data_IF_366472756855
#
_entry.id   IF_366472756855
#
_cell.length_a   1.000
_cell.length_b   1.000
_cell.length_c   1.000
_cell.angle_alpha   90.00
_cell.angle_beta   90.00
_cell.angle_gamma   90.00
#
_symmetry.space_group_name_H-M   'P 1'
#
loop_
_entity.id
_entity.type
_entity.pdbx_description
1 polymer ?
#
# COMPACT_ATOMS: atom_id res chain seq x y z
N UNK A 1 -23.25 27.58 6.78
CA UNK A 1 -23.12 28.69 5.52
C UNK A 1 -24.35 29.54 5.23
N UNK A 2 -23.88 30.94 5.35
CA UNK A 2 -24.80 31.93 4.71
C UNK A 2 -24.38 31.98 3.22
N UNK A 3 -25.91 32.15 2.67
CA UNK A 3 -25.85 31.97 0.98
C UNK A 3 -25.75 33.44 0.74
N UNK A 4 -25.03 33.79 -0.40
CA UNK A 4 -24.90 35.27 -1.03
C UNK A 4 -25.98 36.23 -0.68
N UNK A 5 -27.00 35.87 -0.58
CA UNK A 5 -28.39 36.57 -0.26
C UNK A 5 -28.43 37.09 1.20
N UNK A 6 -28.62 36.16 2.07
CA UNK A 6 -28.26 35.91 4.04
C UNK A 6 -26.97 37.16 4.20
N UNK A 7 -25.65 36.60 2.97
CA UNK A 7 -24.65 37.68 3.40
C UNK A 7 -24.69 39.48 3.04
N UNK A 8 -25.40 39.79 2.05
CA UNK A 8 -25.40 41.04 0.96
C UNK A 8 -26.77 41.54 1.97
N UNK A 9 -27.89 40.37 2.65
CA UNK A 9 -28.66 41.80 3.64
C UNK A 9 -28.17 41.85 4.98
N UNK A 10 -27.36 41.03 5.21
CA UNK A 10 -26.41 41.25 6.69
C UNK A 10 -25.60 42.48 6.73
N UNK A 11 -25.15 42.34 5.43
CA UNK A 11 -24.11 43.87 5.04
C UNK A 11 -24.73 45.33 5.13
N UNK A 12 -26.37 45.08 4.43
CA UNK A 12 -27.10 45.94 4.07
C UNK A 12 -27.85 46.57 5.51
N UNK A 13 -28.63 45.51 6.73
CA UNK A 13 -28.44 45.29 7.84
C UNK A 13 -27.35 46.66 8.98
N UNK A 14 -26.44 46.19 8.72
CA UNK A 14 -25.05 46.64 9.52
C UNK A 14 -25.03 48.06 9.04
N UNK A 15 -25.16 48.15 7.43
CA UNK A 15 -24.64 49.49 7.27
C UNK A 15 -26.17 50.57 7.68
N UNK A 16 -27.58 49.89 7.55
CA UNK A 16 -28.39 50.92 8.23
C UNK A 16 -28.18 50.59 9.66
N UNK A 17 -27.09 50.68 10.47
CA UNK A 17 -26.70 50.35 12.01
C UNK A 17 -27.88 49.22 13.03
N UNK A 18 -28.18 48.42 12.06
CA UNK A 18 -28.53 47.66 13.03
C UNK A 18 -27.80 46.21 13.54
N UNK A 19 -28.50 45.52 14.47
CA UNK A 19 -27.60 44.56 15.34
C UNK A 19 -27.89 43.21 14.32
N UNK A 20 -27.02 42.54 13.29
CA UNK A 20 -27.08 41.44 13.09
C UNK A 20 -26.54 40.64 14.24
N UNK A 21 -27.32 39.14 15.01
CA UNK A 21 -26.88 38.35 15.50
C UNK A 21 -26.50 37.17 14.64
N UNK A 22 -25.21 36.56 15.34
CA UNK A 22 -25.64 35.20 13.76
C UNK A 22 -25.21 34.33 14.76
N UNK A 23 -25.27 32.73 14.82
CA UNK A 23 -25.58 31.69 15.40
C UNK A 23 -24.42 30.75 14.92
N UNK A 24 -23.31 30.95 15.41
CA UNK A 24 -22.04 29.48 14.89
C UNK A 24 -22.84 28.59 15.28
N UNK A 25 -22.83 27.96 13.78
CA UNK A 25 -23.11 26.41 13.78
C UNK A 25 -21.77 25.57 13.24
N UNK A 26 -21.30 26.04 14.05
CA UNK A 26 -19.70 25.04 13.45
C UNK A 26 -18.87 26.03 12.40
N UNK A 27 -17.72 25.37 12.14
CA UNK A 27 -17.00 25.63 10.56
C UNK A 27 -17.94 24.76 9.75
N UNK A 28 -18.35 24.86 8.98
CA UNK A 28 -18.59 23.63 7.54
C UNK A 28 -17.73 24.13 6.37
N UNK A 29 -16.74 23.47 6.12
CA UNK A 29 -15.89 23.07 4.92
C UNK A 29 -16.52 22.15 4.04
N UNK A 30 -16.93 22.49 2.79
CA UNK A 30 -17.95 21.57 2.04
C UNK A 30 -16.62 21.50 0.44
N UNK A 31 -15.97 21.05 1.00
CA UNK A 31 -14.90 19.87 0.51
C UNK A 31 -15.72 18.90 -0.98
N UNK A 32 -16.22 19.49 -1.55
CA UNK A 32 -17.30 18.16 -2.77
C UNK A 32 -16.22 17.85 -3.72
N UNK A 33 -15.92 16.28 -3.98
CA UNK A 33 -15.69 15.88 -4.53
C UNK A 33 -13.86 15.42 -4.70
N UNK A 34 -13.46 15.72 -3.75
CA UNK A 34 -11.49 15.50 -3.39
C UNK A 34 -11.70 14.17 -2.73
N UNK A 35 -10.65 13.26 -2.74
CA UNK A 35 -10.45 12.66 -1.97
C UNK A 35 -10.01 12.74 -0.79
N UNK A 36 -10.60 12.01 -0.08
CA UNK A 36 -10.19 12.32 1.53
C UNK A 36 -8.53 12.30 1.32
N UNK A 37 -7.40 13.14 1.92
CA UNK A 37 -5.75 13.11 1.93
C UNK A 37 -5.30 11.46 2.88
N UNK A 38 -6.16 10.61 3.88
CA UNK A 38 -6.13 9.49 4.75
C UNK A 38 -6.64 7.89 3.77
N UNK A 39 -7.21 8.44 2.87
CA UNK A 39 -7.66 7.32 1.50
C UNK A 39 -6.24 6.49 1.19
N UNK A 40 -6.51 5.16 1.50
CA UNK A 40 -6.03 4.16 1.12
C UNK A 40 -5.75 4.17 -0.27
N UNK A 41 -5.12 3.76 -1.64
CA UNK A 41 -5.09 3.64 -2.73
C UNK A 41 -4.58 2.55 -3.09
N UNK A 42 -5.30 2.09 -4.22
CA UNK A 42 -5.05 0.35 -4.51
C UNK A 42 -3.31 0.79 -5.97
N UNK A 43 -3.46 -0.37 -6.75
CA UNK A 43 -3.93 -1.55 -6.36
C UNK A 43 -3.27 -2.65 -5.52
N UNK A 44 -3.66 -3.58 -4.89
CA UNK A 44 -3.11 -4.40 -4.25
C UNK A 44 -2.08 -5.26 -4.53
N UNK A 45 -1.22 -5.67 -3.63
CA UNK A 45 0.35 -5.93 -4.13
C UNK A 45 0.35 -7.26 -5.70
N UNK A 46 -1.12 -7.53 -5.84
CA UNK A 46 -0.79 -8.56 -6.99
C UNK A 46 -1.77 -8.43 -8.22
N UNK A 47 -1.69 -6.50 -8.53
CA UNK A 47 -2.52 -5.47 -9.17
C UNK A 47 -3.93 -5.82 -8.90
N UNK A 48 -4.69 -6.09 -8.63
CA UNK A 48 -5.81 -6.41 -8.30
C UNK A 48 -6.61 -4.91 -7.78
N UNK A 49 -7.68 -4.50 -8.54
CA UNK A 49 -8.31 -3.29 -8.44
C UNK A 49 -8.86 -3.00 -7.02
N UNK A 50 -8.40 -2.23 -5.70
CA UNK A 50 -8.52 -2.08 -4.79
C UNK A 50 -8.44 -0.55 -4.69
N UNK A 51 -9.50 -0.03 -4.14
CA UNK A 51 -10.62 0.15 -3.32
C UNK A 51 -12.07 -0.54 -4.57
N UNK A 52 -13.04 -0.86 -3.82
CA UNK A 52 -13.99 -0.50 -4.62
C UNK A 52 -14.71 0.01 -5.25
N UNK A 53 -15.08 0.66 -4.53
CA UNK A 53 -16.25 2.40 -4.86
C UNK A 53 -15.64 3.49 -3.27
N UNK A 54 -16.25 4.52 -4.35
CA UNK A 54 -16.01 5.89 -2.83
C UNK A 54 -17.05 5.75 -1.99
N UNK A 55 -17.66 6.21 -1.24
CA UNK A 55 -18.64 6.55 -0.10
C UNK A 55 -17.63 8.00 0.72
N UNK A 56 -18.77 8.93 1.00
CA UNK A 56 -18.81 9.75 1.99
C UNK A 56 -18.09 9.43 3.41
N UNK A 57 -16.71 9.80 3.44
CA UNK A 57 -16.15 9.16 5.04
C UNK A 57 -15.49 10.35 5.61
N UNK A 58 -15.44 11.90 5.20
CA UNK A 58 -14.73 12.39 5.85
C UNK A 58 -15.87 13.88 6.46
N UNK A 59 -15.89 14.25 7.65
CA UNK A 59 -16.38 15.18 8.49
C UNK A 59 -18.18 14.24 8.16
N UNK A 60 -17.76 13.48 8.62
CA UNK A 60 -18.96 12.47 8.80
C UNK A 60 -20.11 12.78 10.28
N UNK A 61 -21.09 13.49 10.40
CA UNK A 61 -21.91 13.20 11.49
C UNK A 61 -22.40 11.81 11.94
N UNK A 62 -21.74 11.53 13.30
CA UNK A 62 -21.52 9.96 13.73
C UNK A 62 -21.91 10.12 15.19
N UNK A 63 -22.42 8.63 15.72
CA UNK A 63 -22.86 8.73 17.22
C UNK A 63 -22.19 8.84 18.38
N UNK A 64 -21.36 9.23 19.73
CA UNK A 64 -20.33 9.03 20.14
C UNK A 64 -20.98 8.15 21.89
N UNK A 65 -20.33 7.49 22.10
CA UNK A 65 -20.22 6.83 23.61
C UNK A 65 -20.93 7.71 24.45
N UNK A 66 -22.07 7.40 25.38
CA UNK A 66 -22.17 8.43 26.31
C UNK A 66 -23.80 9.53 26.15
N UNK A 67 -23.95 9.17 24.44
CA UNK A 67 -25.48 9.94 23.91
C UNK A 67 -24.30 10.88 23.45
N UNK A 68 -24.71 11.32 22.24
CA UNK A 68 -24.07 12.48 21.54
C UNK A 68 -24.04 12.28 19.96
N UNK A 69 -23.70 13.55 19.52
CA UNK A 69 -23.19 13.05 17.76
C UNK A 69 -22.06 14.20 17.79
N UNK A 70 -21.11 13.57 16.86
CA UNK A 70 -19.92 14.29 16.67
C UNK A 70 -19.23 14.00 15.22
N UNK A 71 -18.72 15.38 15.12
CA UNK A 71 -17.89 14.59 13.12
C UNK A 71 -16.83 13.62 13.29
N UNK A 72 -16.53 12.96 12.53
CA UNK A 72 -15.82 11.63 12.50
C UNK A 72 -15.30 11.66 11.09
N UNK A 73 -14.08 11.44 10.53
CA UNK A 73 -13.21 11.46 9.32
C UNK A 73 -12.59 9.85 9.56
N UNK A 74 -12.60 9.08 8.44
CA UNK A 74 -11.78 8.33 7.75
C UNK A 74 -12.50 6.90 6.72
N UNK A 75 -11.80 6.37 6.21
CA UNK A 75 -12.54 5.19 5.63
C UNK A 75 -13.39 4.48 6.15
N UNK A 76 -12.76 4.26 7.47
CA UNK A 76 -13.59 3.90 9.26
C UNK A 76 -14.88 4.21 8.70
N UNK A 77 -15.69 5.30 8.67
CA UNK A 77 -17.02 5.73 8.73
C UNK A 77 -17.84 5.43 7.20
N UNK A 78 -16.62 5.58 5.92
CA UNK A 78 -17.22 5.52 4.37
C UNK A 78 -17.50 4.00 4.46
N UNK A 79 -17.01 2.79 5.14
CA UNK A 79 -16.94 1.69 4.97
C UNK A 79 -18.83 1.31 5.33
N UNK A 80 -18.85 1.27 6.86
CA UNK A 80 -20.83 1.30 7.37
C UNK A 80 -21.70 2.11 6.62
N UNK A 81 -21.16 2.86 6.08
CA UNK A 81 -22.34 3.50 4.56
C UNK A 81 -22.39 2.45 3.53
N UNK A 82 -21.22 2.45 3.17
CA UNK A 82 -21.10 1.35 2.04
C UNK A 82 -21.67 -0.30 2.49
N UNK A 83 -21.61 -0.61 3.64
CA UNK A 83 -22.26 -1.80 4.43
C UNK A 83 -23.70 -2.04 4.22
N UNK A 84 -24.21 -0.55 4.83
CA UNK A 84 -25.55 -0.40 4.43
C UNK A 84 -26.28 -0.19 2.88
N UNK A 85 -25.07 0.57 1.94
CA UNK A 85 -25.84 0.04 1.00
C UNK A 85 -26.21 -1.32 0.20
N UNK A 86 -25.19 -1.60 0.88
CA UNK A 86 -25.26 -3.37 0.23
C UNK A 86 -26.53 -4.38 0.58
N UNK A 87 -26.36 -3.75 2.16
CA UNK A 87 -27.44 -4.42 2.31
C UNK A 87 -29.30 -4.35 1.90
N UNK A 88 -29.11 -2.81 1.37
CA UNK A 88 -30.52 -2.50 0.79
C UNK A 88 -30.64 -3.10 -0.62
N UNK A 89 -29.62 -2.76 -0.99
CA UNK A 89 -29.42 -2.85 -2.49
C UNK A 89 -30.18 -4.69 -2.63
N UNK A 90 -29.04 -5.77 -1.66
CA UNK A 90 -29.44 -7.10 -1.84
C UNK A 90 -30.78 -7.35 -1.63
N UNK A 91 -31.62 -6.37 -0.65
CA UNK A 91 -33.11 -6.53 -0.20
C UNK A 91 -33.86 -6.04 -1.45
N UNK A 92 -33.80 -4.74 -2.25
CA UNK A 92 -34.15 -4.42 -3.01
C UNK A 92 -34.07 -5.52 -4.60
N UNK A 93 -33.21 -6.48 -4.65
CA UNK A 93 -32.68 -7.29 -5.83
C UNK A 93 -33.33 -8.50 -4.84
N UNK A 94 -33.62 -8.84 -4.20
CA UNK A 94 -34.13 -9.85 -3.15
C UNK A 94 -33.19 -10.75 -3.94
N UNK A 95 -31.37 -10.81 -3.53
CA UNK A 95 -30.36 -11.46 -3.36
C UNK A 95 -29.34 -10.78 -2.72
N UNK A 96 -28.37 -11.92 -2.07
CA UNK A 96 -26.77 -11.69 -1.05
C UNK A 96 -25.80 -11.72 -2.05
N UNK A 97 -26.13 -12.41 -3.63
CA UNK A 97 -25.04 -13.23 -4.17
C UNK A 97 -24.00 -11.86 -4.79
N UNK A 98 -22.54 -12.25 -3.99
CA UNK A 98 -21.54 -11.22 -3.88
C UNK A 98 -21.33 -10.34 -5.58
N UNK A 99 -21.31 -11.67 -6.22
CA UNK A 99 -20.80 -10.89 -7.84
C UNK A 99 -22.36 -9.91 -8.33
N UNK A 100 -23.55 -10.34 -7.69
CA UNK A 100 -24.43 -9.61 -8.57
C UNK A 100 -24.26 -8.83 -7.59
N UNK A 101 -24.04 -8.33 -6.36
CA UNK A 101 -23.91 -6.96 -5.95
C UNK A 101 -22.77 -5.96 -6.26
N UNK A 102 -21.71 -6.68 -5.93
CA UNK A 102 -20.38 -6.36 -6.50
C UNK A 102 -20.64 -5.90 -8.42
N UNK A 103 -21.11 -6.71 -9.13
CA UNK A 103 -21.72 -6.06 -10.44
C UNK A 103 -22.81 -4.96 -10.27
N UNK A 104 -23.97 -4.38 -9.79
CA UNK A 104 -24.24 -3.52 -9.94
C UNK A 104 -23.83 -2.23 -8.84
N UNK A 105 -23.33 -2.32 -7.95
CA UNK A 105 -22.79 -1.86 -7.08
C UNK A 105 -21.58 -0.54 -7.62
N UNK A 106 -20.77 -1.75 -8.31
CA UNK A 106 -19.48 -0.96 -8.73
C UNK A 106 -20.38 -0.52 -10.13
N UNK A 107 -21.13 -1.03 -10.65
CA UNK A 107 -21.33 -1.22 -12.59
C UNK A 107 -22.08 0.68 -12.01
N UNK A 108 -22.45 0.77 -11.44
CA UNK A 108 -23.57 1.92 -11.24
C UNK A 108 -22.57 3.23 -10.75
N UNK A 109 -21.67 2.91 -10.06
CA UNK A 109 -20.69 4.09 -9.40
C UNK A 109 -20.65 5.06 -10.55
N UNK A 110 -20.32 6.16 -9.84
CA UNK A 110 -20.17 7.33 -10.81
C UNK A 110 -18.38 7.73 -10.69
N UNK A 111 -17.12 8.02 -11.61
CA UNK A 111 -16.58 8.32 -11.69
C UNK A 111 -16.26 9.41 -11.49
N UNK A 112 -15.15 9.98 -10.47
CA UNK A 112 -14.82 11.56 -9.68
C UNK A 112 -13.78 11.68 -10.50
N UNK A 113 -13.72 13.65 -10.80
CA UNK A 113 -12.62 14.08 -11.45
C UNK A 113 -12.08 14.67 -10.29
N UNK A 114 -10.70 14.83 -10.40
CA UNK A 114 -10.18 16.25 -9.44
C UNK A 114 -10.58 17.59 -9.01
N UNK A 115 -10.87 17.50 -7.65
CA UNK A 115 -11.56 19.14 -7.51
C UNK A 115 -10.52 20.02 -7.95
N UNK A 116 -9.12 20.17 -8.09
CA UNK A 116 -8.19 20.71 -8.46
C UNK A 116 -7.64 21.44 -9.83
N UNK A 117 -8.81 20.96 -10.71
CA UNK A 117 -9.32 21.31 -12.07
C UNK A 117 -9.79 22.86 -12.50
N UNK A 118 -9.23 23.92 -11.94
CA UNK A 118 -9.68 25.03 -11.90
C UNK A 118 -9.27 25.31 -13.42
N UNK A 119 -8.80 24.61 -13.88
CA UNK A 119 -8.46 24.56 -15.45
C UNK A 119 -8.68 23.62 -16.50
N UNK A 120 -9.49 23.30 -17.19
CA UNK A 120 -9.51 22.25 -17.89
C UNK A 120 -10.94 21.66 -18.79
N UNK A 121 -11.23 22.53 -19.54
CA UNK A 121 -12.43 22.23 -20.43
C UNK A 121 -11.81 20.45 -21.02
N UNK A 122 -12.06 19.54 -21.21
CA UNK A 122 -11.64 18.46 -21.48
C UNK A 122 -12.33 17.03 -20.89
N UNK A 123 -12.44 15.93 -21.51
CA UNK A 123 -13.02 14.92 -20.61
C UNK A 123 -11.73 13.83 -20.20
N UNK A 124 -10.71 14.43 -19.76
CA UNK A 124 -9.73 13.59 -19.54
C UNK A 124 -8.85 14.37 -17.76
N UNK A 125 -9.66 14.45 -16.62
CA UNK A 125 -9.53 14.59 -15.54
C UNK A 125 -9.91 13.78 -14.45
N UNK A 126 -10.68 12.47 -14.73
CA UNK A 126 -10.73 11.53 -13.88
C UNK A 126 -9.78 11.20 -13.21
N UNK A 127 -9.58 10.98 -11.94
CA UNK A 127 -9.00 10.62 -10.69
C UNK A 127 -8.67 8.87 -11.32
N UNK A 128 -7.48 8.51 -11.04
CA UNK A 128 -7.39 6.81 -11.81
C UNK A 128 -8.46 5.91 -10.87
N UNK A 129 -8.19 4.71 -11.15
CA UNK A 129 -9.44 3.75 -10.70
C UNK A 129 -8.02 3.22 -9.12
N UNK A 130 -7.13 3.59 -9.34
CA UNK A 130 -6.21 3.56 -8.14
C UNK A 130 -6.89 3.74 -7.11
N UNK A 131 -7.08 5.23 -7.17
CA UNK A 131 -7.97 5.84 -6.17
C UNK A 131 -9.07 5.90 -5.58
N UNK A 132 -9.68 6.15 -6.95
CA UNK A 132 -11.18 6.18 -6.29
C UNK A 132 -12.18 4.56 -6.90
N UNK A 133 -11.75 3.75 -7.17
CA UNK A 133 -12.25 2.47 -7.93
C UNK A 133 -12.88 2.16 -8.75
N UNK A 134 -14.71 1.89 -8.72
CA UNK A 134 -15.31 2.15 -9.64
C UNK A 134 -15.71 4.13 -9.55
N UNK A 135 -15.75 4.30 -8.56
CA UNK A 135 -16.16 5.52 -7.87
C UNK A 135 -16.80 5.64 -7.20
N UNK A 136 -18.05 7.06 -7.12
CA UNK A 136 -18.64 7.27 -5.56
C UNK A 136 -20.03 6.52 -6.23
N UNK A 137 -20.35 5.36 -4.91
CA UNK A 137 -21.57 4.84 -4.72
C UNK A 137 -22.79 5.70 -5.26
N UNK A 138 -23.86 4.34 -5.79
CA UNK A 138 -25.15 5.11 -6.52
C UNK A 138 -26.21 4.49 -6.09
N UNK A 139 -26.49 3.86 -4.90
CA UNK A 139 -27.41 3.02 -4.55
C UNK A 139 -28.56 3.10 -4.81
N UNK A 140 -29.51 4.20 -5.70
CA UNK A 140 -30.85 3.88 -5.93
C UNK A 140 -30.55 3.05 -7.11
N UNK A 141 -29.66 3.47 -7.82
CA UNK A 141 -29.33 3.07 -9.42
C UNK A 141 -28.56 1.03 -9.56
N UNK A 142 -28.15 1.38 -8.16
CA UNK A 142 -27.74 0.21 -8.00
C UNK A 142 -28.73 -0.94 -7.44
N UNK A 143 -29.50 -0.74 -6.78
CA UNK A 143 -31.16 -1.24 -6.00
C UNK A 143 -32.03 -1.20 -7.91
N UNK A 144 -32.44 -0.87 -8.50
CA UNK A 144 -32.79 -0.82 -9.37
C UNK A 144 -31.89 -1.47 -11.19
N UNK A 145 -31.05 -1.54 -11.41
CA UNK A 145 -29.99 -1.96 -12.24
C UNK A 145 -30.41 -3.14 -12.78
N UNK A 146 -30.86 -2.85 -14.37
CA UNK A 146 -31.59 -4.03 -15.22
C UNK A 146 -30.58 -4.64 -15.98
N UNK A 147 -29.69 -4.47 -15.89
CA UNK A 147 -27.46 -4.99 -17.24
C UNK A 147 -27.21 -5.55 -15.54
N UNK A 148 -26.69 -6.56 -16.14
CA UNK A 148 -25.60 -7.25 -15.10
C UNK A 148 -24.25 -7.55 -15.67
N UNK A 149 -23.39 -7.37 -15.47
CA UNK A 149 -22.22 -7.48 -15.99
C UNK A 149 -20.82 -7.96 -15.23
N UNK A 150 -20.41 -8.73 -15.41
CA UNK A 150 -19.13 -9.92 -14.65
C UNK A 150 -18.31 -10.10 -16.08
N UNK A 151 -16.70 -10.36 -15.02
CA UNK A 151 -16.26 -9.75 -14.14
C UNK A 151 -16.50 -8.25 -13.35
N UNK A 152 -17.07 -7.45 -12.49
CA UNK A 152 -16.80 -6.33 -12.10
C UNK A 152 -16.55 -5.33 -12.14
N UNK A 153 -14.57 -6.22 -12.43
CA UNK A 153 -13.68 -5.33 -12.70
C UNK A 153 -12.67 -5.73 -13.34
N UNK A 154 -11.96 -5.40 -13.89
CA UNK A 154 -10.73 -5.72 -15.01
C UNK A 154 -9.15 -5.57 -14.68
N UNK A 155 -8.70 -6.47 -14.14
CA UNK A 155 -7.00 -6.26 -13.82
C UNK A 155 -6.00 -6.65 -14.81
N UNK A 156 -5.91 -6.05 -15.69
CA UNK A 156 -4.55 -6.36 -16.46
C UNK A 156 -2.82 -6.82 -16.30
N UNK A 157 -2.82 -6.42 -14.80
CA UNK A 157 -1.45 -6.82 -14.44
C UNK A 157 -0.24 -6.33 -15.22
N UNK A 158 1.00 -6.10 -14.82
CA UNK A 158 2.10 -5.65 -15.34
C UNK A 158 2.55 -5.65 -16.50
N UNK A 159 3.31 -5.31 -17.13
CA UNK A 159 3.74 -5.63 -18.55
C UNK A 159 4.70 -6.99 -18.60
N UNK A 160 4.94 -7.60 -17.40
CA UNK A 160 5.23 -8.91 -17.35
C UNK A 160 4.27 -10.18 -17.34
N UNK A 161 3.54 -9.45 -16.97
CA UNK A 161 2.72 -10.42 -16.37
C UNK A 161 0.90 -10.09 -17.34
N UNK A 162 1.21 -9.38 -18.53
CA UNK A 162 -0.04 -9.12 -18.62
C UNK A 162 -1.17 -10.07 -19.69
N UNK A 163 -2.15 -10.07 -18.89
CA UNK A 163 -3.04 -10.96 -19.72
C UNK A 163 -3.41 -10.68 -21.25
N UNK A 164 -3.73 -11.08 -22.18
CA UNK A 164 -3.83 -10.63 -23.53
C UNK A 164 -5.28 -9.98 -23.84
N UNK A 165 -6.06 -10.40 -23.20
CA UNK A 165 -7.62 -10.34 -22.88
C UNK A 165 -8.32 -10.68 -21.75
N UNK A 166 -9.35 -9.84 -21.19
CA UNK A 166 -10.64 -10.30 -20.40
C UNK A 166 -11.46 -10.00 -21.19
N UNK A 167 -12.88 -11.46 -20.46
CA UNK A 167 -13.85 -11.65 -21.14
C UNK A 167 -14.94 -10.67 -20.32
N UNK A 168 -15.51 -9.88 -20.69
CA UNK A 168 -17.08 -9.48 -19.62
C UNK A 168 -18.48 -10.14 -20.78
N UNK A 169 -19.42 -10.46 -19.78
CA UNK A 169 -20.71 -10.76 -19.96
C UNK A 169 -21.51 -9.74 -19.24
N UNK A 170 -21.90 -9.25 -20.29
CA UNK A 170 -23.33 -8.47 -20.06
C UNK A 170 -24.65 -9.05 -20.23
N UNK A 171 -25.52 -9.15 -19.69
CA UNK A 171 -26.71 -9.56 -19.20
C UNK A 171 -27.96 -9.19 -19.14
N UNK A 172 -28.81 -8.91 -19.72
CA UNK A 172 -30.30 -7.67 -19.69
C UNK A 172 -31.45 -8.87 -18.59
N UNK A 173 -31.59 -8.20 -17.98
CA UNK A 173 -32.39 -8.66 -16.97
C UNK A 173 -33.74 -7.44 -17.22
N UNK A 174 -33.94 -6.95 -17.89
CA UNK A 174 -35.31 -5.88 -18.10
C UNK A 174 -36.02 -6.99 -18.72
N UNK A 175 -37.21 -6.24 -18.96
CA UNK A 175 -38.70 -7.03 -19.71
C UNK A 175 -38.45 -6.80 -21.12
N UNK A 176 -37.45 -5.80 -21.45
CA UNK A 176 -37.69 -4.97 -22.80
C UNK A 176 -35.95 -5.46 -23.45
N UNK A 177 -35.95 -5.49 -25.09
CA UNK A 177 -34.89 -5.44 -25.82
C UNK A 177 -33.64 -4.62 -25.64
N UNK A 178 -32.73 -4.52 -25.27
CA UNK A 178 -32.09 -3.50 -24.73
C UNK A 178 -30.27 -3.60 -25.91
N UNK A 179 -30.62 -2.42 -26.73
CA UNK A 179 -29.17 -1.86 -26.95
C UNK A 179 -28.19 -1.64 -26.42
N UNK A 180 -26.79 -1.97 -26.48
CA UNK A 180 -25.68 -1.14 -25.55
C UNK A 180 -24.69 -0.98 -26.41
N UNK A 181 -24.22 0.28 -26.18
CA UNK A 181 -23.10 0.77 -27.01
C UNK A 181 -22.09 0.99 -25.50
N UNK A 182 -21.10 0.66 -26.07
CA UNK A 182 -19.52 0.22 -25.45
C UNK A 182 -18.53 1.04 -25.97
N UNK A 183 -17.96 2.09 -24.87
CA UNK A 183 -16.59 2.68 -25.35
C UNK A 183 -15.87 2.33 -24.10
N UNK A 184 -14.41 3.14 -24.11
CA UNK A 184 -13.75 2.99 -22.85
C UNK A 184 -13.31 5.06 -22.47
N UNK A 185 -13.25 5.10 -21.25
CA UNK A 185 -13.38 6.07 -20.56
C UNK A 185 -11.63 5.86 -19.96
N UNK A 186 -10.56 6.90 -20.10
CA UNK A 186 -9.26 6.66 -19.41
C UNK A 186 -9.16 7.85 -18.61
N UNK A 187 -8.69 7.05 -17.29
CA UNK A 187 -8.22 8.60 -16.34
C UNK A 187 -6.90 8.61 -16.30
N UNK A 188 -6.52 9.61 -15.91
CA UNK A 188 -5.31 9.93 -15.69
C UNK A 188 -4.46 8.66 -15.15
N UNK A 189 -3.01 8.11 -15.84
CA UNK A 189 -1.85 7.58 -15.47
C UNK A 189 -1.21 7.96 -14.59
N UNK A 190 -0.84 7.30 -13.44
CA UNK A 190 0.02 7.46 -12.43
C UNK A 190 1.27 6.84 -12.16
N UNK A 191 2.70 8.09 -11.92
CA UNK A 191 3.68 7.31 -11.92
C UNK A 191 3.70 6.61 -10.15
N UNK A 192 4.08 4.97 -10.35
CA UNK A 192 4.04 4.73 -9.40
C UNK A 192 5.37 4.66 -8.34
N UNK A 193 6.49 5.37 -8.69
CA UNK A 193 8.02 5.97 -8.13
C UNK A 193 8.12 7.26 -8.94
N UNK A 194 8.85 8.17 -8.40
CA UNK A 194 9.52 9.30 -8.46
C UNK A 194 10.83 9.18 -9.40
N UNK A 195 11.18 9.90 -9.76
CA UNK A 195 12.25 10.38 -10.67
C UNK A 195 13.74 9.76 -10.87
N UNK A 196 13.93 9.58 -9.23
CA UNK A 196 14.99 8.92 -8.99
C UNK A 196 14.43 7.45 -8.83
N UNK A 197 13.43 7.00 -8.29
CA UNK A 197 13.30 6.20 -8.41
C UNK A 197 13.37 4.88 -7.08
N UNK A 198 13.80 6.27 -6.04
CA UNK A 198 13.75 5.98 -4.49
C UNK A 198 12.95 5.99 -3.55
N UNK A 199 11.15 6.84 -3.84
CA UNK A 199 10.35 6.78 -3.58
C UNK A 199 9.09 6.63 -4.14
N UNK A 200 8.11 6.41 -3.33
CA UNK A 200 6.52 6.39 -4.05
C UNK A 200 6.69 8.02 -4.98
N UNK A 201 5.87 7.85 -5.89
CA UNK A 201 5.89 9.40 -6.67
C UNK A 201 4.21 9.20 -6.18
N UNK A 202 3.56 10.85 -7.11
CA UNK A 202 2.77 11.27 -7.06
C UNK A 202 2.22 12.26 -8.59
N UNK A 203 2.87 12.10 -9.72
CA UNK A 203 3.01 12.34 -10.35
C UNK A 203 1.90 11.58 -11.47
N UNK A 204 0.86 12.59 -11.93
CA UNK A 204 -0.22 12.19 -12.70
C UNK A 204 -0.05 12.46 -14.14
N UNK A 205 -0.09 12.33 -15.50
CA UNK A 205 0.20 12.22 -16.60
C UNK A 205 -1.13 11.82 -17.80
N UNK A 206 -0.87 12.61 -18.58
CA UNK A 206 -2.09 12.53 -19.48
C UNK A 206 -1.71 11.35 -20.50
N UNK A 207 -1.48 9.89 -20.42
CA UNK A 207 -1.15 8.63 -21.04
C UNK A 207 -1.51 7.53 -20.83
N UNK A 208 -2.66 7.60 -21.72
CA UNK A 208 -3.76 6.15 -21.67
C UNK A 208 -3.28 5.03 -21.77
N UNK A 209 -3.54 4.23 -21.61
CA UNK A 209 -3.39 3.28 -22.29
C UNK A 209 -4.45 2.69 -23.63
N UNK A 210 -3.93 2.05 -24.30
CA UNK A 210 -4.74 1.54 -25.87
C UNK A 210 -5.72 0.79 -25.18
N UNK A 211 -6.94 1.20 -25.35
CA UNK A 211 -8.12 0.09 -25.09
C UNK A 211 -8.81 -0.65 -26.55
N UNK A 212 -8.98 -2.12 -26.82
CA UNK A 212 -9.79 -2.64 -28.02
C UNK A 212 -10.58 -3.56 -27.22
N UNK A 213 -12.00 -3.15 -28.14
CA UNK A 213 -13.41 -3.99 -27.52
C UNK A 213 -13.46 -5.02 -28.94
N UNK A 214 -14.01 -5.99 -28.76
CA UNK A 214 -14.37 -7.32 -29.49
C UNK A 214 -15.58 -6.50 -30.50
N UNK A 215 -16.46 -5.70 -29.89
CA UNK A 215 -17.87 -5.20 -30.06
C UNK A 215 -17.73 -4.26 -29.69
N UNK A 216 -18.53 -2.99 -30.62
CA UNK A 216 -18.70 -1.60 -29.85
C UNK A 216 -20.28 -1.72 -29.50
N UNK A 217 -21.04 -2.50 -29.90
CA UNK A 217 -22.38 -2.75 -29.87
C UNK A 217 -22.87 -3.81 -29.73
N UNK A 218 -23.99 -4.14 -29.01
CA UNK A 218 -24.55 -5.61 -28.46
C UNK A 218 -26.34 -5.52 -28.66
N UNK A 219 -27.22 -5.90 -29.15
CA UNK A 219 -28.59 -5.84 -28.81
C UNK A 219 -28.72 -7.00 -28.31
N UNK A 220 -29.65 -7.23 -26.99
CA UNK A 220 -29.50 -8.40 -26.09
C UNK A 220 -31.51 -8.21 -25.57
N UNK A 221 -32.24 -9.44 -26.01
CA UNK A 221 -33.34 -9.39 -25.33
C UNK A 221 -33.29 -9.79 -23.89
N UNK A 222 -34.95 -9.69 -23.45
CA UNK A 222 -34.52 -9.92 -22.21
C UNK A 222 -34.32 -11.67 -21.46
N UNK A 223 -33.69 -11.55 -20.66
CA UNK A 223 -32.74 -12.74 -19.96
C UNK A 223 -31.56 -13.09 -20.84
N UNK A 224 -31.68 -12.09 -22.27
CA UNK A 224 -30.40 -12.98 -22.99
C UNK A 224 -28.77 -12.18 -22.58
N UNK A 225 -27.80 -13.38 -22.66
CA UNK A 225 -26.30 -12.73 -22.31
C UNK A 225 -25.31 -12.71 -23.75
N UNK A 226 -24.46 -11.61 -23.71
CA UNK A 226 -23.50 -11.81 -24.65
C UNK A 226 -22.24 -11.40 -24.15
N UNK A 227 -20.85 -11.98 -24.71
CA UNK A 227 -19.67 -11.56 -24.25
C UNK A 227 -19.28 -10.11 -24.71
N UNK A 228 -18.09 -9.49 -24.40
CA UNK A 228 -16.85 -9.01 -25.15
C UNK A 228 -15.72 -9.40 -24.19
N UNK A 229 -14.64 -9.29 -25.15
CA UNK A 229 -13.27 -9.48 -25.09
C UNK A 229 -12.66 -7.95 -25.41
N UNK A 230 -11.75 -7.72 -24.59
CA UNK A 230 -11.43 -6.36 -23.75
C UNK A 230 -9.74 -7.07 -24.20
N UNK A 231 -8.49 -6.52 -24.94
CA UNK A 231 -7.51 -6.17 -24.54
C UNK A 231 -6.88 -4.42 -24.47
N UNK A 232 -5.84 -4.50 -23.84
CA UNK A 232 -4.77 -3.75 -23.58
C UNK A 232 -3.80 -3.93 -23.47
N UNK A 233 -2.78 -2.42 -24.37
CA UNK A 233 -1.66 -2.31 -23.95
C UNK A 233 -1.30 -1.38 -23.77
N UNK A 234 0.01 -1.41 -23.44
CA UNK A 234 0.74 0.01 -22.61
C UNK A 234 0.69 1.17 -23.13
N UNK A 235 0.96 2.60 -22.32
CA UNK A 235 0.90 3.85 -22.93
C UNK A 235 2.25 3.65 -23.46
N UNK A 236 2.33 4.85 -24.97
CA UNK A 236 3.84 5.15 -25.17
C UNK A 236 4.23 6.48 -24.92
N UNK A 237 5.35 6.56 -24.83
CA UNK A 237 6.68 7.66 -24.68
C UNK A 237 6.24 7.64 -22.92
N UNK A 238 6.51 6.65 -21.98
CA UNK A 238 6.59 6.64 -20.72
C UNK A 238 7.37 5.99 -20.32
N UNK A 239 7.99 6.45 -19.25
CA UNK A 239 9.15 5.98 -18.24
C UNK A 239 8.25 4.78 -17.50
N UNK A 240 8.71 3.36 -18.24
CA UNK A 240 8.74 2.24 -17.62
C UNK A 240 9.15 1.51 -16.29
N UNK A 241 10.16 2.32 -16.07
CA UNK A 241 11.04 2.06 -14.61
C UNK A 241 10.42 2.66 -13.43
N UNK A 242 9.49 4.17 -13.88
CA UNK A 242 8.84 4.88 -12.89
C UNK A 242 7.30 3.77 -12.39
N UNK A 243 7.47 2.53 -13.07
CA UNK A 243 6.18 1.90 -13.07
C UNK A 243 4.91 2.66 -13.48
N UNK A 244 4.19 3.27 -14.78
CA UNK A 244 3.63 4.16 -15.14
C UNK A 244 1.93 2.88 -14.70
N UNK A 245 1.33 3.15 -13.23
CA UNK A 245 -0.41 3.26 -13.40
C UNK A 245 -1.04 3.50 -14.24
N UNK A 246 -1.82 3.14 -15.13
CA UNK A 246 -2.75 3.37 -16.28
C UNK A 246 -4.65 2.39 -16.06
N UNK A 247 -4.72 3.10 -15.81
CA UNK A 247 -6.30 2.88 -15.71
C UNK A 247 -7.37 3.30 -16.24
N UNK A 248 -8.90 3.45 -16.33
CA UNK A 248 -10.10 3.63 -16.57
C UNK A 248 -11.19 2.43 -16.71
N UNK A 249 -11.93 2.81 -17.02
CA UNK A 249 -13.64 2.32 -17.45
C UNK A 249 -13.96 1.92 -18.84
N UNK A 250 -14.59 0.47 -18.65
CA UNK A 250 -15.40 0.53 -20.26
C UNK A 250 -17.07 0.88 -19.89
N UNK A 251 -17.35 1.91 -20.70
CA UNK A 251 -19.09 2.33 -20.46
C UNK A 251 -19.66 1.72 -21.00
N UNK A 252 -20.81 1.24 -20.57
CA UNK A 252 -21.82 0.11 -20.97
C UNK A 252 -23.34 1.45 -21.33
N UNK A 253 -23.14 1.58 -22.18
CA UNK A 253 -24.62 2.30 -22.17
C UNK A 253 -25.66 2.15 -23.13
N UNK A 254 -26.91 1.94 -22.39
CA UNK A 254 -28.87 1.29 -22.68
C UNK A 254 -29.42 2.51 -23.61
N UNK A 255 -29.95 1.92 -25.01
CA UNK A 255 -31.02 2.51 -24.98
C UNK A 255 -32.27 2.46 -24.08
N UNK A 256 -32.25 2.47 -23.17
CA UNK A 256 -33.14 2.21 -21.64
C UNK A 256 -32.69 2.99 -21.04
N UNK A 257 -31.84 3.94 -21.17
CA UNK A 257 -31.08 4.68 -20.29
C UNK A 257 -29.84 4.22 -19.17
N UNK A 258 -30.15 2.95 -19.41
CA UNK A 258 -28.59 2.15 -18.52
C UNK A 258 -27.09 2.77 -19.03
N UNK A 259 -26.71 3.49 -17.38
CA UNK A 259 -25.26 3.76 -17.36
C UNK A 259 -24.67 2.84 -16.51
N UNK A 260 -23.55 2.18 -17.39
CA UNK A 260 -22.35 1.25 -16.07
C UNK A 260 -21.30 1.60 -16.39
N UNK A 261 -20.38 1.34 -16.09
CA UNK A 261 -18.79 1.40 -15.77
C UNK A 261 -18.19 0.14 -15.53
N UNK A 262 -17.21 -0.23 -15.66
CA UNK A 262 -16.56 -1.78 -15.35
C UNK A 262 -15.15 -1.05 -15.51
N UNK A 263 -14.29 -0.71 -14.10
CA UNK A 263 -13.10 -0.03 -14.21
C UNK A 263 -12.29 -1.59 -14.62
N UNK A 264 -10.89 -0.62 -15.05
CA UNK A 264 -9.54 -1.29 -15.36
C UNK A 264 -8.78 -1.20 -15.23
N UNK A 265 -7.47 -1.73 -14.88
CA UNK A 265 -6.46 -1.10 -14.26
C UNK A 265 -4.94 -1.76 -15.18
N UNK A 266 -4.02 -1.63 -15.41
CA UNK A 266 -2.67 -2.47 -15.12
C UNK A 266 -1.73 -1.55 -15.16
N UNK A 267 -0.61 -2.04 -15.20
CA UNK A 267 0.60 -1.24 -14.58
C UNK A 267 1.84 -1.44 -16.00
N UNK A 268 2.21 -0.40 -16.58
CA UNK A 268 3.39 -0.70 -17.62
C UNK A 268 4.62 -0.66 -16.40
N UNK A 269 5.91 -1.11 -16.98
CA UNK A 269 6.88 -2.49 -16.24
C UNK A 269 6.39 -3.89 -15.95
N UNK A 270 7.53 -4.27 -14.95
CA UNK A 270 7.45 -4.94 -14.38
C UNK A 270 7.84 -4.98 -12.46
N UNK A 271 6.59 -5.43 -12.03
CA UNK A 271 7.11 -5.67 -10.35
C UNK A 271 7.96 -5.97 -9.72
N UNK A 272 8.11 -7.03 -10.67
CA UNK A 272 9.19 -8.37 -10.20
C UNK A 272 10.79 -8.00 -10.40
N UNK A 273 10.87 -7.23 -11.27
CA UNK A 273 11.90 -6.54 -11.82
C UNK A 273 12.32 -4.71 -11.27
N UNK A 274 11.23 -4.45 -10.39
CA UNK A 274 11.33 -3.45 -9.67
C UNK A 274 11.83 -3.20 -8.72
N UNK A 275 13.07 -1.77 -8.09
CA UNK A 275 13.66 -2.03 -6.63
C UNK A 275 12.88 -1.94 -5.87
N UNK A 276 13.46 -3.46 -5.01
CA UNK A 276 12.79 -3.28 -3.24
C UNK A 276 13.34 -2.58 -2.40
N UNK A 277 14.35 -2.19 -2.64
CA UNK A 277 15.52 -1.09 -1.82
C UNK A 277 15.72 -0.03 -2.44
N UNK A 278 15.90 1.21 -1.39
CA UNK A 278 16.22 2.60 -1.94
C UNK A 278 17.54 2.75 -1.92
N UNK A 279 17.72 3.43 -2.92
CA UNK A 279 20.06 3.53 -3.26
C UNK A 279 20.39 4.09 -1.97
N UNK A 280 20.87 3.67 -0.82
CA UNK A 280 21.74 4.78 -0.17
C UNK A 280 21.26 4.58 1.50
N UNK A 281 20.26 4.14 1.43
CA UNK A 281 19.66 4.40 3.13
C UNK A 281 19.52 3.23 3.54
N UNK A 282 20.89 2.52 3.84
CA UNK A 282 21.38 1.10 4.53
C UNK A 282 22.29 1.70 6.25
N UNK A 283 21.25 1.49 7.20
CA UNK A 283 22.38 2.03 8.22
C UNK A 283 21.90 1.15 10.03
N UNK A 284 22.50 1.41 10.71
CA UNK A 284 22.25 1.04 12.00
C UNK A 284 22.07 1.42 12.69
N UNK A 285 21.41 1.99 13.78
CA UNK A 285 20.96 2.87 14.53
C UNK A 285 21.54 2.92 15.80
N UNK A 286 21.75 3.02 16.66
CA UNK A 286 22.30 2.85 18.00
C UNK A 286 20.79 3.27 19.28
N UNK A 287 20.44 2.67 19.68
CA UNK A 287 18.98 3.21 20.36
C UNK A 287 19.11 2.93 21.83
N UNK A 288 18.92 3.85 22.60
CA UNK A 288 18.56 3.52 24.00
C UNK A 288 17.69 4.50 24.56
N UNK A 289 17.67 4.59 26.12
CA UNK A 289 15.99 5.40 26.51
C UNK A 289 15.79 6.67 26.49
N UNK A 290 17.07 7.19 25.79
CA UNK A 290 17.28 8.64 26.03
C UNK A 290 18.45 9.13 24.73
N UNK A 291 18.97 8.28 24.13
CA UNK A 291 19.73 8.30 23.10
C UNK A 291 19.62 7.52 21.78
N UNK A 292 19.70 8.22 20.19
CA UNK A 292 19.61 7.71 19.32
C UNK A 292 20.53 8.05 18.54
N UNK A 293 21.57 7.42 17.83
CA UNK A 293 22.82 7.96 16.67
C UNK A 293 23.06 6.20 15.74
N UNK A 294 23.08 7.51 14.70
CA UNK A 294 23.75 6.18 13.49
C UNK A 294 25.02 5.98 14.36
N UNK A 295 25.27 4.23 13.89
CA UNK A 295 26.30 3.53 14.45
C UNK A 295 27.42 3.54 12.74
N UNK A 296 28.51 4.42 12.93
CA UNK A 296 29.52 4.63 12.07
C UNK A 296 29.90 3.38 11.40
N UNK A 297 30.72 3.32 10.47
CA UNK A 297 31.30 2.05 10.03
C UNK A 297 32.22 1.21 11.08
N UNK A 298 32.53 -0.23 11.82
CA UNK A 298 33.37 -0.51 12.78
C UNK A 298 33.27 -0.11 14.21
N UNK A 299 32.31 0.60 14.49
CA UNK A 299 31.44 1.36 15.66
C UNK A 299 31.57 0.15 16.42
N UNK A 300 31.37 0.01 17.80
CA UNK A 300 30.86 -1.05 19.18
C UNK A 300 29.77 -0.42 18.94
N UNK A 301 29.03 -1.00 19.51
CA UNK A 301 27.51 -1.70 19.82
C UNK A 301 27.05 -1.78 21.17
N UNK A 302 27.24 -1.46 22.48
CA UNK A 302 26.86 -2.46 23.48
C UNK A 302 25.39 -2.77 23.14
N UNK A 303 25.18 -4.25 23.77
CA UNK A 303 23.95 -4.68 23.35
C UNK A 303 23.91 -4.70 25.07
N UNK A 304 22.17 -5.34 25.36
CA UNK A 304 21.85 -5.70 26.62
C UNK A 304 22.26 -7.12 26.70
N UNK A 305 22.15 -8.33 25.66
CA UNK A 305 21.98 -9.53 25.89
C UNK A 305 21.68 -9.83 26.37
N UNK A 306 21.80 -11.81 26.42
CA UNK A 306 20.86 -12.54 27.35
C UNK A 306 20.33 -12.03 28.62
N UNK A 307 18.96 -12.36 28.66
CA UNK A 307 17.97 -12.02 30.07
C UNK A 307 18.94 -12.31 31.43
N UNK A 308 19.61 -13.45 31.37
CA UNK A 308 20.55 -13.25 32.53
C UNK A 308 21.71 -12.95 32.82
N UNK A 309 22.39 -11.73 31.87
CA UNK A 309 23.52 -11.33 32.09
C UNK A 309 23.77 -10.60 33.39
N UNK A 310 24.65 -10.24 33.50
CA UNK A 310 24.86 -9.59 35.47
C UNK A 310 25.01 -7.97 34.63
N UNK A 311 24.17 -7.09 35.16
CA UNK A 311 24.52 -5.51 34.90
C UNK A 311 25.07 -4.97 35.80
N UNK A 312 25.94 -4.84 35.87
CA UNK A 312 26.68 -3.68 36.92
C UNK A 312 25.70 -2.14 36.73
N UNK A 313 25.08 -1.81 37.56
CA UNK A 313 24.60 -0.65 37.55
C UNK A 313 25.27 0.29 37.99
N UNK A 314 26.01 1.32 37.46
CA UNK A 314 26.50 2.03 37.58
C UNK A 314 25.36 2.96 37.89
N UNK A 315 25.46 4.64 39.14
CA UNK A 315 24.57 5.41 38.56
C UNK A 315 24.59 5.85 37.96
N UNK A 316 25.53 6.64 36.84
CA UNK A 316 25.89 7.11 35.84
C UNK A 316 25.25 6.47 34.24
N UNK A 317 25.22 5.07 34.35
CA UNK A 317 24.77 4.01 33.28
C UNK A 317 23.23 4.06 32.95
N UNK A 318 22.67 4.60 33.64
CA UNK A 318 21.20 4.78 33.02
C UNK A 318 20.65 5.69 32.78
N UNK A 319 21.01 6.41 32.03
CA UNK A 319 20.98 7.74 31.15
C UNK A 319 21.47 7.99 29.94
N UNK A 320 22.29 7.30 29.46
CA UNK A 320 22.88 7.74 27.79
C UNK A 320 23.44 6.70 27.18
N UNK A 321 23.15 5.34 27.36
CA UNK A 321 23.78 3.87 26.73
C UNK A 321 22.24 3.44 25.85
N UNK A 322 23.02 2.74 24.54
CA UNK A 322 22.41 2.56 23.46
C UNK A 322 22.23 0.87 24.43
N UNK A 323 21.18 0.02 24.09
CA UNK A 323 20.89 -1.07 24.47
C UNK A 323 20.67 -2.10 23.39
N UNK A 324 20.14 -1.54 22.43
CA UNK A 324 19.72 -2.31 21.51
C UNK A 324 19.89 -1.05 19.77
N UNK A 325 20.18 -2.31 19.11
CA UNK A 325 20.69 -1.98 17.25
C UNK A 325 19.23 -1.41 17.01
N UNK A 326 18.77 -0.40 15.60
CA UNK A 326 17.39 -0.26 15.78
C UNK A 326 18.03 -0.15 13.59
N UNK A 327 17.73 -2.00 13.62
CA UNK A 327 18.12 -1.67 11.69
C UNK A 327 16.92 -0.77 10.95
N UNK A 328 17.09 -0.24 10.11
CA UNK A 328 16.92 0.89 8.93
C UNK A 328 16.64 0.51 7.69
N UNK A 329 15.81 -0.60 6.93
CA UNK A 329 16.45 -0.49 5.45
C UNK A 329 15.26 0.09 5.08
N UNK A 330 15.23 0.64 4.18
CA UNK A 330 14.20 1.38 3.25
C UNK A 330 13.76 0.46 2.30
N UNK A 331 12.49 0.50 1.99
CA UNK A 331 11.85 -0.39 1.16
C UNK A 331 10.74 0.64 0.16
N UNK A 332 10.98 0.67 -1.29
CA UNK A 332 10.35 1.66 -2.22
C UNK A 332 8.77 1.32 -2.05
N UNK A 333 8.98 0.22 -2.73
CA UNK A 333 7.31 -0.25 -3.05
C UNK A 333 6.45 -0.58 -1.52
N UNK A 334 7.49 -1.69 -1.38
CA UNK A 334 6.84 -2.46 0.16
C UNK A 334 7.36 -4.25 -0.49
N UNK A 335 7.42 -4.93 0.13
CA UNK A 335 7.70 -6.37 -0.05
C UNK A 335 6.91 -7.60 0.62
N UNK A 336 6.18 -8.31 0.03
CA UNK A 336 5.57 -9.75 0.31
C UNK A 336 6.50 -10.37 1.48
N UNK A 337 7.72 -10.49 1.70
CA UNK A 337 8.46 -11.13 2.61
C UNK A 337 9.44 -10.66 2.68
N UNK A 338 10.41 -10.10 3.71
CA UNK A 338 11.32 -9.42 3.80
C UNK A 338 11.97 -10.68 5.42
N UNK A 339 13.41 -10.43 4.81
CA UNK A 339 14.21 -11.77 6.27
C UNK A 339 15.53 -10.56 6.67
N UNK A 340 15.64 -10.75 7.72
CA UNK A 340 17.10 -9.99 8.34
C UNK A 340 17.50 -11.31 8.45
N UNK A 341 19.26 -11.18 8.35
CA UNK A 341 20.05 -11.97 8.63
C UNK A 341 21.42 -11.09 9.10
N UNK A 342 22.20 -12.19 10.24
CA UNK A 342 23.09 -11.48 10.39
C UNK A 342 24.73 -12.09 9.96
N UNK A 343 25.45 -11.19 9.38
CA UNK A 343 26.98 -11.95 8.70
C UNK A 343 27.41 -11.77 9.58
N UNK A 344 28.56 -13.37 10.26
CA UNK A 344 29.96 -12.98 11.22
C UNK A 344 30.52 -12.02 9.62
N UNK A 345 31.63 -11.24 10.37
CA UNK A 345 32.72 -11.29 9.68
C UNK A 345 34.54 -11.65 10.33
N UNK A 346 33.60 -12.55 11.53
CA UNK A 346 35.45 -13.23 12.28
C UNK A 346 34.65 -14.40 12.30
N UNK A 347 35.55 -15.07 11.65
CA UNK A 347 35.10 -16.51 11.90
C UNK A 347 35.93 -17.61 12.19
N UNK A 348 35.85 -18.51 13.34
CA UNK A 348 36.92 -19.13 14.40
C UNK A 348 37.75 -19.94 13.49
N UNK A 349 39.32 -19.75 13.50
CA UNK A 349 40.42 -21.02 12.96
C UNK A 349 39.64 -21.71 12.88
N UNK A 350 40.06 -23.24 12.03
CA UNK A 350 39.47 -24.49 11.87
C UNK A 350 40.02 -25.60 12.97
N UNK A 351 41.58 -24.99 13.79
CA UNK A 351 42.07 -25.55 14.75
C UNK A 351 41.40 -25.31 16.31
N UNK A 352 40.55 -24.42 16.24
CA UNK A 352 39.94 -24.37 17.52
C UNK A 352 38.42 -24.70 17.93
N UNK A 353 38.25 -25.54 16.93
CA UNK A 353 36.82 -26.46 17.15
C UNK A 353 36.61 -27.66 17.70
N UNK A 354 36.60 -28.09 18.76
CA UNK A 354 36.37 -29.17 19.08
C UNK A 354 35.09 -29.52 18.69
N UNK A 355 34.29 -30.63 17.61
CA UNK A 355 33.58 -31.10 17.09
C UNK A 355 32.35 -30.63 17.26
N UNK A 356 31.75 -30.09 18.64
CA UNK A 356 30.64 -30.28 19.58
C UNK A 356 30.30 -28.99 19.92
N UNK A 357 30.98 -27.82 19.69
CA UNK A 357 30.07 -26.72 19.60
C UNK A 357 28.94 -26.09 18.74
N UNK A 358 27.94 -26.63 18.50
CA UNK A 358 27.00 -26.43 17.98
C UNK A 358 26.15 -25.00 18.47
N UNK A 359 26.22 -24.61 20.15
CA UNK A 359 26.25 -23.49 20.54
C UNK A 359 27.23 -22.52 20.53
N UNK A 360 26.40 -21.02 20.10
CA UNK A 360 27.38 -19.73 19.96
C UNK A 360 27.48 -19.55 21.39
N UNK A 361 29.48 -19.27 21.67
CA UNK A 361 29.55 -19.37 22.72
C UNK A 361 30.11 -17.56 23.13
N UNK A 362 29.07 -17.27 24.03
CA UNK A 362 29.62 -15.46 24.33
C UNK A 362 30.84 -15.26 25.27
N UNK A 363 31.85 -15.87 25.34
CA UNK A 363 33.41 -15.57 25.66
C UNK A 363 33.87 -15.59 24.44
N UNK A 364 33.51 -16.03 23.31
CA UNK A 364 34.91 -15.75 21.72
C UNK A 364 34.61 -14.52 20.93
N UNK A 365 35.30 -13.85 20.64
CA UNK A 365 35.41 -12.80 19.78
C UNK A 365 35.07 -13.07 17.87
N UNK A 366 34.65 -14.76 18.12
CA UNK A 366 34.66 -15.42 16.57
C UNK A 366 33.18 -16.01 16.61
N UNK A 367 33.05 -16.35 15.25
CA UNK A 367 31.82 -17.40 15.10
C UNK A 367 32.56 -18.68 14.61
N UNK A 368 32.14 -19.97 15.47
CA UNK A 368 32.70 -21.12 14.85
C UNK A 368 32.27 -21.69 13.14
N UNK A 369 32.73 -22.00 12.58
CA UNK A 369 32.58 -22.35 10.79
C UNK A 369 31.11 -23.63 11.48
N UNK A 370 31.11 -24.25 12.36
CA UNK A 370 30.19 -24.78 12.39
C UNK A 370 28.51 -24.41 12.36
N UNK A 371 28.13 -23.36 12.47
CA UNK A 371 27.27 -22.80 12.77
C UNK A 371 26.68 -21.42 11.84
N UNK A 372 27.58 -21.77 10.51
CA UNK A 372 27.06 -20.87 9.46
C UNK A 372 26.23 -21.19 8.63
N UNK A 373 25.47 -20.87 7.94
CA UNK A 373 24.18 -21.31 6.98
C UNK A 373 24.79 -20.25 5.88
N UNK A 374 24.46 -21.34 4.51
CA UNK A 374 25.07 -20.48 3.54
C UNK A 374 23.22 -19.75 3.07
N UNK A 375 23.37 -18.60 3.10
CA UNK A 375 21.79 -18.17 2.44
C UNK A 375 21.92 -17.22 0.88
N UNK A 376 21.78 -18.01 -0.54
CA UNK A 376 22.50 -17.46 -1.59
C UNK A 376 23.76 -17.18 -1.39
N UNK A 377 24.59 -15.94 -1.60
CA UNK A 377 26.04 -16.21 -1.79
C UNK A 377 26.76 -15.43 0.10
N UNK A 378 25.28 -15.71 0.43
CA UNK A 378 26.17 -15.01 2.20
C UNK A 378 26.23 -16.04 2.86
N UNK A 379 27.39 -15.97 3.67
CA UNK A 379 27.37 -17.14 5.11
C UNK A 379 27.02 -16.42 6.23
N UNK A 380 26.02 -17.05 7.19
CA UNK A 380 24.92 -16.28 8.20
C UNK A 380 24.85 -17.12 9.25
N UNK A 381 24.56 -16.50 10.46
CA UNK A 381 24.79 -17.32 11.53
C UNK A 381 23.19 -17.71 11.82
N UNK A 382 22.12 -17.22 10.69
CA UNK A 382 21.29 -17.39 11.28
C UNK A 382 20.03 -15.95 10.78
N UNK A 383 18.83 -15.86 11.46
CA UNK A 383 17.91 -14.63 11.05
C UNK A 383 17.88 -13.97 12.72
N UNK A 384 17.69 -12.70 12.65
CA UNK A 384 17.41 -12.01 13.73
C UNK A 384 16.33 -12.76 14.10
N UNK A 385 15.98 -12.21 15.55
CA UNK A 385 14.88 -12.68 16.59
C UNK A 385 13.63 -11.85 15.51
N UNK A 386 12.23 -12.33 15.03
CA UNK A 386 11.60 -12.00 14.83
C UNK A 386 10.98 -12.32 12.61
N UNK A 387 12.21 -12.70 12.83
CA UNK A 387 12.19 -12.65 11.24
C UNK A 387 11.81 -14.17 10.92
N UNK A 388 10.86 -14.55 9.59
CA UNK A 388 10.63 -13.46 8.23
C UNK A 388 9.30 -12.44 8.97
N UNK A 389 9.95 -11.47 8.27
CA UNK A 389 8.22 -9.95 8.18
C UNK A 389 7.85 -10.25 6.83
N UNK A 390 6.37 -10.37 7.16
CA UNK A 390 5.23 -10.44 6.40
C UNK A 390 4.60 -9.30 5.65
N UNK A 391 4.12 -9.01 4.29
CA UNK A 391 3.42 -7.84 3.98
C UNK A 391 3.96 -6.18 4.58
N UNK A 392 5.10 -6.29 3.84
CA UNK A 392 5.76 -5.02 4.10
C UNK A 392 5.45 -3.92 3.40
N UNK A 393 4.36 -2.52 3.90
CA UNK A 393 4.56 -1.81 3.01
C UNK A 393 5.80 -1.01 2.99
N UNK A 394 5.65 -0.20 1.64
CA UNK A 394 6.98 0.68 1.13
C UNK A 394 7.02 1.64 2.37
N UNK A 395 8.21 2.61 2.51
CA UNK A 395 8.81 3.18 3.78
C UNK A 395 10.08 3.05 4.39
N UNK A 396 9.69 2.54 5.45
CA UNK A 396 11.01 2.03 6.74
C UNK A 396 10.87 0.60 7.03
N UNK A 397 11.52 -0.20 6.87
CA UNK A 397 11.76 -1.69 7.80
C UNK A 397 12.39 -1.51 8.84
N UNK A 398 12.04 -1.30 10.05
CA UNK A 398 12.76 -1.43 11.47
C UNK A 398 12.50 -1.95 12.52
N UNK A 399 13.79 -2.47 12.77
CA UNK A 399 13.27 -3.93 13.92
C UNK A 399 14.27 -3.32 14.90
N UNK A 400 13.76 -3.34 15.87
CA UNK A 400 14.81 -3.35 17.63
C UNK A 400 15.37 -4.60 17.35
N UNK A 401 16.88 -4.72 17.46
CA UNK A 401 17.78 -5.77 17.73
C UNK A 401 18.58 -5.66 19.20
N UNK A 402 18.87 -6.82 20.22
CA UNK A 402 19.23 -6.70 21.09
C UNK A 402 20.76 -7.95 20.95
N UNK A 403 20.65 -8.13 19.92
CA UNK A 403 21.81 -9.56 19.65
C UNK A 403 20.89 -11.16 19.40
N UNK A 404 19.74 -11.07 19.51
CA UNK A 404 18.79 -12.08 19.86
C UNK A 404 19.12 -13.16 18.08
N UNK A 405 18.63 -14.29 18.14
CA UNK A 405 18.40 -14.65 16.90
C UNK A 405 17.32 -15.59 17.27
N UNK A 406 16.53 -15.93 15.36
CA UNK A 406 15.62 -16.61 15.48
C UNK A 406 15.66 -18.42 15.89
N UNK A 407 17.07 -18.87 16.04
CA UNK A 407 17.03 -20.19 17.29
C UNK A 407 16.88 -19.89 18.62
N UNK A 408 16.70 -18.82 18.86
CA UNK A 408 16.97 -18.30 20.37
C UNK A 408 18.24 -17.87 21.12
N UNK A 409 19.55 -18.35 20.30
CA UNK A 409 20.50 -17.94 21.02
C UNK A 409 20.76 -16.32 20.51
N UNK A 410 21.96 -16.05 21.09
CA UNK A 410 22.43 -14.92 21.03
C UNK A 410 23.70 -14.91 20.33
N UNK A 411 23.97 -13.63 19.36
CA UNK A 411 25.62 -13.85 18.94
C UNK A 411 26.43 -13.62 19.36
N UNK A 412 28.19 -13.79 18.69
CA UNK A 412 28.88 -13.38 20.26
C UNK A 412 29.46 -11.92 20.14
N UNK A 413 30.04 -11.35 20.92
CA UNK A 413 30.91 -10.68 20.75
C UNK A 413 31.74 -10.78 19.22
N UNK A 414 31.99 -9.52 18.87
CA UNK A 414 32.25 -9.76 17.37
C UNK A 414 31.78 -8.46 15.96
N UNK A 415 32.69 -8.47 15.09
CA UNK A 415 31.91 -7.44 13.88
C UNK A 415 30.92 -8.58 13.14
N UNK A 416 30.12 -7.99 12.76
CA UNK A 416 29.17 -8.20 12.34
C UNK A 416 28.50 -7.32 11.22
N UNK A 417 27.80 -7.43 9.76
CA UNK A 417 26.93 -7.03 8.98
C UNK A 417 25.73 -7.44 9.64
N UNK A 418 24.58 -6.65 9.41
CA UNK A 418 23.08 -6.95 8.91
C UNK A 418 22.74 -6.97 7.15
N UNK A 419 21.83 -8.51 6.65
CA UNK A 419 21.53 -8.36 5.42
C UNK A 419 20.37 -8.18 5.67
N UNK A 420 19.29 -7.76 4.97
CA UNK A 420 18.03 -7.75 4.95
C UNK A 420 18.52 -8.14 3.33
N UNK A 421 17.31 -9.70 2.77
CA UNK A 421 16.79 -9.81 1.82
C UNK A 421 15.02 -9.62 1.82
N UNK A 422 14.56 -9.43 0.58
CA UNK A 422 13.44 -8.42 0.60
C UNK A 422 12.76 -9.36 -1.02
N UNK A 423 12.17 -9.93 -0.63
CA UNK A 423 10.70 -10.74 -2.27
C UNK A 423 10.44 -10.12 -2.65
N UNK A 424 10.97 -9.42 -4.40
CA UNK A 424 10.06 -8.39 -5.02
C UNK A 424 8.68 -8.88 -5.43
N UNK A 425 8.03 -7.60 -5.61
CA UNK A 425 6.42 -8.20 -5.75
C UNK A 425 6.20 -8.90 -7.18
N UNK A 426 4.95 -10.05 -6.76
CA UNK A 426 5.05 -11.12 -7.59
C UNK A 426 6.34 -11.73 -8.16
N UNK A 427 7.25 -12.25 -7.31
CA UNK A 427 8.39 -12.97 -6.80
C UNK A 427 7.63 -14.25 -6.87
N UNK A 428 8.65 -15.18 -6.52
CA UNK A 428 8.52 -16.60 -6.13
C UNK A 428 9.94 -17.06 -5.45
N UNK A 429 9.63 -17.11 -3.81
CA UNK A 429 10.37 -16.98 -2.73
C UNK A 429 10.81 -18.58 -3.21
N UNK A 430 11.27 -19.66 -3.76
CA UNK A 430 12.00 -20.35 -3.90
C UNK A 430 12.83 -20.37 -5.16
N UNK A 431 12.64 -18.98 -5.62
CA UNK A 431 13.84 -18.54 -6.77
C UNK A 431 14.45 -17.74 -6.11
N UNK A 432 15.75 -17.81 -6.38
CA UNK A 432 16.50 -17.13 -5.65
C UNK A 432 17.02 -15.46 -6.39
N UNK A 433 16.80 -15.42 -7.82
CA UNK A 433 16.75 -13.93 -8.68
C UNK A 433 15.82 -13.21 -8.18
N UNK A 434 14.61 -13.66 -7.47
CA UNK A 434 13.29 -13.06 -7.05
C UNK A 434 13.58 -12.60 -5.66
N UNK A 435 14.46 -12.37 -4.91
CA UNK A 435 15.11 -11.66 -4.23
C UNK A 435 15.80 -10.59 -3.81
N UNK A 436 15.73 -9.30 -3.32
CA UNK A 436 16.86 -8.27 -3.75
C UNK A 436 17.47 -8.43 -2.50
N UNK A 437 18.58 -7.81 -2.20
CA UNK A 437 19.57 -8.16 -1.08
C UNK A 437 19.92 -6.19 -0.63
N UNK A 438 20.60 -5.78 0.73
CA UNK A 438 20.17 -4.63 1.08
C UNK A 438 21.63 -4.84 2.56
N UNK A 439 22.72 -4.69 2.28
CA UNK A 439 23.39 -4.71 3.48
C UNK A 439 23.78 -3.65 4.39
N UNK A 440 23.47 -3.68 5.62
CA UNK A 440 24.33 -2.22 6.53
C UNK A 440 25.88 -2.33 6.67
N UNK A 441 26.17 -1.20 6.76
CA UNK A 441 27.59 -0.80 7.24
C UNK A 441 28.05 -2.03 8.08
N UNK A 442 29.18 -2.64 8.31
CA UNK A 442 29.86 -3.05 9.64
C UNK A 442 30.00 -2.50 11.06
N UNK A 443 29.57 -3.10 11.86
CA UNK A 443 29.65 -2.77 13.69
C UNK A 443 30.18 -4.00 14.24
N UNK A 444 30.59 -3.37 15.25
CA UNK A 444 30.94 -4.47 16.19
C UNK A 444 30.06 -4.40 17.58
N UNK A 445 29.63 -5.89 17.75
CA UNK A 445 28.35 -5.80 19.07
C UNK A 445 29.60 -6.39 20.33
N UNK A 446 29.13 -5.80 21.36
CA UNK A 446 29.80 -6.28 22.93
C UNK A 446 28.31 -6.18 23.80
N UNK A 447 28.50 -6.72 24.78
CA UNK A 447 27.37 -7.05 25.96
C UNK A 447 27.51 -6.22 27.35
N UNK A 448 26.61 -5.53 27.94
CA UNK A 448 26.54 -4.73 29.00
C UNK A 448 27.20 -6.29 30.05
N UNK A 449 28.07 -5.75 30.94
CA UNK A 449 28.36 -6.57 32.31
C UNK A 449 29.59 -7.42 31.83
N UNK A 450 29.81 -7.86 30.08
CA UNK A 450 31.41 -8.49 29.90
C UNK A 450 32.54 -7.86 30.03
N UNK A 451 33.38 -8.00 30.76
CA UNK A 451 34.37 -7.00 30.78
C UNK A 451 34.92 -6.67 29.30
N UNK A 452 35.48 -6.05 29.09
CA UNK A 452 36.57 -5.29 27.86
C UNK A 452 37.06 -6.50 27.26
N UNK A 453 36.87 -6.52 26.35
CA UNK A 453 38.09 -7.61 25.23
C UNK A 453 39.25 -6.85 25.63
N UNK A 454 40.27 -7.04 26.35
CA UNK A 454 41.77 -6.00 26.35
C UNK A 454 41.84 -5.24 25.26
N UNK A 455 42.64 -4.48 25.21
CA UNK A 455 43.64 -4.05 23.96
C UNK A 455 44.54 -5.19 23.90
N UNK A 456 44.94 -5.58 23.16
CA UNK A 456 46.34 -6.39 22.37
C UNK A 456 46.51 -5.55 21.37
#
# INVERSE_FOLDING_TARGET
>A
MTDANVGEASVRALSAGMTVRMHQVGSHRVTTGSIADLSSFGPTYNLDIKLNVLAPGEDVRSTFSGGGYGGVSGTSHAAPLVAGIYALVGEARGTFDPAILDSVIMGTAEPQSSSHSHYSEGAHDLLSVAQQGAGLVRAWEAAHATTLVSPASLAFNDTTNRVSSISISIKNTADITVQYQLTHISAKTLYTLDQNYTARGTEEIDAPAQISLSKDTITLSPGESDTITISASDPQGVDLKRLPLWSGWIAINGSDSTRLTVPYLGLAGSLRGAPVFSPGIKSVLARGRFHQGKVGEGSTVLLRGPPNTPVQHTASSRRSRARVILTHFVLVLGSPEAQIYVVPLDICPDAEIKATALELDLKRSCVPKTSIIQVGEFQTIGQIANSPFRYIGGRSMKELWDGSLSSGQFVPPGRYKLMARALSILGDGNIPSDWQVAETTEFVVAYEGTGSAGSA
#
